data_IF_867230453109
#
_entry.id   IF_867230453109
#
_cell.length_a   1.000
_cell.length_b   1.000
_cell.length_c   1.000
_cell.angle_alpha   90.00
_cell.angle_beta   90.00
_cell.angle_gamma   90.00
#
_symmetry.space_group_name_H-M   'P 1'
#
loop_
_entity.id
_entity.type
_entity.pdbx_description
1 polymer ?
#
# COMPACT_ATOMS: atom_id res chain seq x y z
N UNK A 1 -78.89 -55.09 34.19
CA UNK A 1 -78.01 -55.54 34.19
C UNK A 1 -76.68 -54.50 35.22
N UNK A 2 -76.40 -54.67 36.19
CA UNK A 2 -75.54 -53.96 36.54
C UNK A 2 -73.93 -53.35 36.85
N UNK A 3 -73.50 -52.06 36.10
CA UNK A 3 -72.97 -51.62 37.17
C UNK A 3 -71.29 -52.24 37.28
N UNK A 4 -70.38 -51.00 37.19
CA UNK A 4 -69.08 -50.82 38.00
C UNK A 4 -68.41 -49.93 37.76
N UNK A 5 -68.35 -48.45 38.62
CA UNK A 5 -67.14 -48.66 39.92
C UNK A 5 -65.53 -48.73 38.76
N UNK A 6 -64.67 -48.40 39.27
CA UNK A 6 -64.01 -47.20 39.97
C UNK A 6 -62.73 -47.16 40.05
N UNK A 7 -61.97 -45.89 40.01
CA UNK A 7 -60.63 -45.69 40.87
C UNK A 7 -59.65 -46.66 40.55
N UNK A 8 -58.32 -46.09 40.57
CA UNK A 8 -56.76 -46.33 41.66
C UNK A 8 -56.33 -47.29 41.54
N UNK A 9 -54.82 -46.95 41.58
CA UNK A 9 -53.63 -47.27 42.51
C UNK A 9 -52.95 -48.46 42.10
N UNK A 10 -51.33 -48.74 41.94
CA UNK A 10 -50.43 -48.72 41.75
C UNK A 10 -50.02 -50.24 42.23
N UNK A 11 -48.56 -50.48 41.07
CA UNK A 11 -47.70 -50.99 41.34
C UNK A 11 -46.50 -50.80 40.68
N UNK A 12 -45.25 -50.50 41.10
CA UNK A 12 -43.85 -50.79 40.96
C UNK A 12 -43.47 -52.58 41.02
N UNK A 13 -42.30 -52.71 40.80
CA UNK A 13 -40.91 -52.01 40.06
C UNK A 13 -40.11 -52.54 39.28
N UNK A 14 -39.31 -52.38 38.49
CA UNK A 14 -38.07 -53.17 38.05
C UNK A 14 -36.80 -52.30 37.05
N UNK A 15 -35.82 -52.60 37.66
CA UNK A 15 -34.27 -51.58 37.41
C UNK A 15 -34.56 -52.55 35.53
N UNK A 16 -33.40 -51.42 34.96
CA UNK A 16 -32.17 -51.96 34.32
C UNK A 16 -32.35 -50.97 32.95
N UNK A 17 -30.79 -50.66 32.70
CA UNK A 17 -30.64 -50.17 31.35
C UNK A 17 -30.10 -48.87 31.13
N UNK A 18 -28.93 -48.89 30.97
CA UNK A 18 -27.91 -48.06 30.57
C UNK A 18 -28.38 -47.63 29.22
N UNK A 19 -28.90 -46.69 28.18
CA UNK A 19 -29.08 -46.43 27.14
C UNK A 19 -28.04 -45.33 26.81
N UNK A 20 -26.89 -45.75 25.76
CA UNK A 20 -25.78 -45.05 25.04
C UNK A 20 -26.20 -44.04 24.53
N UNK A 21 -26.64 -42.65 24.72
CA UNK A 21 -27.00 -41.46 23.87
C UNK A 21 -25.54 -40.85 23.00
N UNK A 22 -25.62 -41.76 21.69
CA UNK A 22 -24.64 -41.59 21.07
C UNK A 22 -24.61 -40.06 20.39
N UNK A 23 -23.73 -39.22 20.97
CA UNK A 23 -23.94 -37.63 20.59
C UNK A 23 -23.59 -37.32 19.27
N UNK A 24 -24.78 -37.33 18.15
CA UNK A 24 -24.34 -36.10 17.10
C UNK A 24 -23.41 -35.19 16.88
N UNK A 25 -22.11 -35.02 16.89
CA UNK A 25 -21.23 -34.09 16.45
C UNK A 25 -21.42 -33.22 15.36
N UNK A 26 -22.18 -32.21 15.65
CA UNK A 26 -22.28 -30.99 14.76
C UNK A 26 -21.10 -30.16 14.63
N UNK A 27 -20.32 -30.48 13.05
CA UNK A 27 -19.33 -30.03 12.67
C UNK A 27 -19.22 -28.54 12.71
N UNK A 28 -19.62 -27.53 13.56
CA UNK A 28 -18.99 -26.10 13.48
C UNK A 28 -17.88 -25.65 13.54
N UNK A 29 -17.17 -25.19 12.20
CA UNK A 29 -15.89 -24.70 12.10
C UNK A 29 -16.09 -23.39 12.59
N UNK A 30 -14.49 -23.75 13.57
CA UNK A 30 -13.99 -22.81 14.75
C UNK A 30 -13.63 -21.92 13.75
N UNK A 31 -14.06 -20.72 13.27
CA UNK A 31 -13.20 -19.33 13.35
C UNK A 31 -12.39 -18.98 14.34
N UNK A 32 -11.46 -19.45 14.20
CA UNK A 32 -10.57 -19.11 15.40
C UNK A 32 -9.65 -18.41 14.70
N UNK A 33 -9.07 -16.95 15.63
CA UNK A 33 -8.24 -16.04 15.45
C UNK A 33 -7.82 -15.20 14.64
N UNK A 34 -8.65 -14.68 13.86
CA UNK A 34 -8.28 -12.98 13.51
C UNK A 34 -8.55 -12.17 14.23
N UNK A 35 -6.86 -11.89 15.22
CA UNK A 35 -6.36 -10.61 15.64
C UNK A 35 -5.22 -10.54 15.60
N UNK A 36 -4.36 -10.34 14.79
CA UNK A 36 -3.54 -9.68 15.14
C UNK A 36 -3.15 -8.50 14.52
N UNK A 37 -3.09 -7.38 15.15
CA UNK A 37 -3.41 -5.91 15.29
C UNK A 37 -2.58 -5.35 14.94
N UNK A 38 -2.86 -4.50 13.69
CA UNK A 38 -1.90 -3.76 12.68
C UNK A 38 -0.85 -2.28 13.50
N UNK A 39 0.44 -2.66 13.47
CA UNK A 39 1.64 -1.88 13.83
C UNK A 39 1.28 -0.85 13.15
N UNK A 40 0.95 0.45 14.10
CA UNK A 40 1.42 1.81 13.88
C UNK A 40 0.40 2.20 12.34
N UNK A 41 -0.63 3.29 12.88
CA UNK A 41 -1.13 4.17 12.59
C UNK A 41 -0.52 5.10 11.42
N UNK A 42 -0.23 5.39 10.37
CA UNK A 42 0.37 6.55 9.65
C UNK A 42 -1.02 7.47 10.57
N UNK A 43 -0.19 8.91 10.55
CA UNK A 43 -1.09 9.87 10.95
C UNK A 43 -2.15 9.95 10.50
N UNK A 44 -3.48 10.36 11.38
CA UNK A 44 -4.85 10.49 10.94
C UNK A 44 -5.27 11.78 10.15
N UNK A 45 -5.38 11.27 8.54
CA UNK A 45 -6.04 12.40 7.91
C UNK A 45 -6.83 13.09 7.90
N UNK A 46 -6.83 13.97 7.65
CA UNK A 46 -7.78 15.22 8.12
C UNK A 46 -9.35 14.94 8.05
N UNK A 47 -9.79 13.63 7.59
CA UNK A 47 -10.67 12.88 7.25
C UNK A 47 -10.95 11.55 7.53
N UNK A 48 -9.94 11.31 8.35
CA UNK A 48 -10.14 9.48 9.03
C UNK A 48 -11.03 8.29 7.91
N UNK A 49 -10.77 8.59 6.76
CA UNK A 49 -10.77 7.49 5.93
C UNK A 49 -10.59 6.29 5.36
N UNK A 50 -10.89 5.32 6.05
CA UNK A 50 -9.67 3.65 4.98
C UNK A 50 -9.12 4.26 3.99
N UNK A 51 -8.24 3.46 3.62
CA UNK A 51 -7.33 3.62 2.48
C UNK A 51 -7.99 3.11 1.40
N UNK A 52 -8.83 1.74 1.87
CA UNK A 52 -9.61 1.01 1.30
C UNK A 52 -10.86 1.72 0.54
N UNK A 53 -11.54 2.54 1.46
CA UNK A 53 -12.80 3.18 0.70
C UNK A 53 -12.42 4.31 0.01
N UNK A 54 -11.49 4.84 0.12
CA UNK A 54 -10.85 5.93 -0.86
C UNK A 54 -10.66 5.26 -2.41
N UNK A 55 -9.79 3.78 -1.85
CA UNK A 55 -9.80 3.19 -3.23
C UNK A 55 -11.46 3.00 -4.02
N UNK A 56 -12.28 2.34 -3.12
CA UNK A 56 -13.72 2.46 -3.76
C UNK A 56 -14.29 3.99 -3.83
N UNK A 57 -13.55 4.66 -3.37
CA UNK A 57 -14.39 6.27 -4.23
C UNK A 57 -13.16 6.35 -5.76
N UNK A 58 -12.11 6.01 -5.86
CA UNK A 58 -11.68 6.17 -7.06
C UNK A 58 -12.40 5.45 -7.92
N UNK A 59 -12.74 4.01 -7.84
CA UNK A 59 -12.99 3.13 -8.81
C UNK A 59 -14.11 3.82 -9.05
N UNK A 60 -15.26 4.48 -8.11
CA UNK A 60 -16.87 4.76 -8.45
C UNK A 60 -16.54 5.70 -9.62
N UNK A 61 -15.69 6.57 -9.79
CA UNK A 61 -15.67 7.69 -10.43
C UNK A 61 -14.75 7.38 -11.58
N UNK A 62 -14.07 6.25 -11.75
CA UNK A 62 -13.28 6.18 -12.78
C UNK A 62 -14.20 5.79 -14.56
N UNK A 63 -13.81 5.98 -15.41
CA UNK A 63 -14.33 5.67 -16.86
C UNK A 63 -14.70 4.30 -17.29
N UNK A 64 -15.40 4.30 -17.18
CA UNK A 64 -16.10 2.42 -17.77
C UNK A 64 -14.73 1.75 -19.04
N UNK A 65 -14.39 2.45 -19.73
CA UNK A 65 -13.68 2.31 -20.60
C UNK A 65 -12.32 3.09 -20.64
N UNK A 66 -10.93 2.78 -21.43
CA UNK A 66 -10.18 3.35 -21.76
C UNK A 66 -9.85 2.46 -22.85
N UNK A 67 -9.07 3.27 -24.11
CA UNK A 67 -8.38 2.56 -25.28
C UNK A 67 -7.07 2.34 -25.15
N UNK A 68 -6.61 1.67 -25.22
CA UNK A 68 -4.48 1.17 -25.08
C UNK A 68 -4.45 2.06 -26.34
N UNK A 69 -3.52 2.72 -26.12
CA UNK A 69 -2.77 3.61 -27.40
C UNK A 69 -1.59 3.03 -28.43
N UNK A 70 -1.21 1.68 -27.49
CA UNK A 70 -0.46 0.96 -28.46
C UNK A 70 -1.13 -0.41 -28.84
N UNK A 71 -0.02 -1.15 -29.62
CA UNK A 71 -0.69 -2.44 -30.37
C UNK A 71 -1.13 -3.60 -29.26
N UNK A 72 -2.02 -4.70 -29.46
CA UNK A 72 -1.85 -5.85 -28.41
C UNK A 72 -1.63 -6.16 -27.96
N UNK A 73 -0.36 -6.34 -28.53
CA UNK A 73 1.18 -7.70 -27.76
C UNK A 73 1.96 -6.17 -26.82
N UNK A 74 1.75 -5.12 -27.09
CA UNK A 74 2.19 -3.79 -26.08
C UNK A 74 1.48 -2.59 -25.89
N UNK A 75 0.40 -2.77 -25.29
CA UNK A 75 -0.89 -1.96 -25.25
C UNK A 75 -0.45 -0.49 -24.56
N UNK A 76 0.43 -0.57 -23.74
CA UNK A 76 0.46 0.60 -23.05
C UNK A 76 2.09 0.99 -23.58
N UNK A 77 2.64 0.50 -24.08
CA UNK A 77 4.34 0.98 -24.60
C UNK A 77 4.26 2.49 -25.17
N UNK A 78 3.38 3.13 -25.76
CA UNK A 78 3.67 4.96 -25.82
C UNK A 78 3.71 5.40 -24.47
N UNK A 79 2.88 5.19 -23.26
CA UNK A 79 2.83 6.18 -21.96
C UNK A 79 3.63 5.30 -21.19
N UNK A 80 4.49 4.05 -21.15
CA UNK A 80 5.41 3.36 -20.89
C UNK A 80 6.56 4.37 -21.08
N UNK A 81 6.82 4.38 -22.15
CA UNK A 81 8.22 5.32 -22.93
C UNK A 81 7.82 6.66 -22.79
N UNK A 82 6.89 7.01 -23.08
CA UNK A 82 6.98 8.76 -22.33
C UNK A 82 6.96 8.57 -20.55
N UNK A 83 6.44 8.46 -19.81
CA UNK A 83 6.85 7.73 -18.32
C UNK A 83 8.29 7.64 -18.49
N UNK A 84 8.84 6.15 -18.62
CA UNK A 84 10.49 6.09 -18.60
C UNK A 84 11.25 7.55 -19.20
N UNK A 85 11.11 7.92 -20.24
CA UNK A 85 11.84 9.18 -20.36
C UNK A 85 11.48 10.51 -19.50
N UNK A 86 10.57 10.49 -19.26
CA UNK A 86 10.49 12.33 -18.22
C UNK A 86 11.23 11.87 -17.00
N UNK A 87 10.70 10.48 -16.40
CA UNK A 87 11.58 10.43 -15.18
C UNK A 87 12.71 9.80 -14.91
N UNK A 88 13.51 9.96 -16.44
CA UNK A 88 14.59 8.77 -16.26
C UNK A 88 15.03 7.66 -15.34
N UNK A 89 13.63 6.55 -16.12
CA UNK A 89 13.39 4.95 -15.42
C UNK A 89 13.62 4.06 -16.93
N UNK A 90 14.65 3.13 -16.98
CA UNK A 90 14.44 2.38 -17.57
C UNK A 90 13.50 1.97 -18.20
N UNK A 91 12.68 1.58 -19.22
CA UNK A 91 11.34 0.73 -19.66
C UNK A 91 11.20 -0.71 -18.99
N UNK A 92 12.33 -1.22 -18.93
CA UNK A 92 12.60 -2.22 -18.32
C UNK A 92 12.07 -2.19 -16.93
N UNK A 93 12.58 -1.40 -16.88
CA UNK A 93 11.90 -1.41 -14.67
C UNK A 93 10.41 -1.02 -14.77
N UNK A 94 9.66 -0.11 -15.50
CA UNK A 94 8.34 0.15 -15.23
C UNK A 94 7.49 -0.79 -15.95
N UNK A 95 7.73 -1.74 -16.89
CA UNK A 95 7.38 -3.20 -17.26
C UNK A 95 7.73 -4.46 -16.36
N UNK A 96 8.74 -4.51 -15.80
CA UNK A 96 8.68 -5.66 -14.97
C UNK A 96 8.05 -5.29 -13.56
N UNK A 97 8.15 -3.53 -13.17
CA UNK A 97 7.16 -3.18 -11.80
C UNK A 97 5.62 -3.66 -12.66
N UNK A 98 5.18 -3.61 -13.42
CA UNK A 98 3.52 -3.68 -13.84
C UNK A 98 2.85 -4.87 -14.23
N UNK A 99 4.31 -5.98 -14.77
CA UNK A 99 3.84 -7.16 -14.73
C UNK A 99 3.80 -7.85 -13.13
N UNK A 100 4.47 -7.59 -12.30
CA UNK A 100 4.15 -7.96 -11.28
C UNK A 100 3.35 -7.62 -10.56
N UNK A 101 2.89 -6.10 -10.36
CA UNK A 101 1.91 -5.63 -10.13
C UNK A 101 0.72 -6.20 -10.42
N UNK A 102 -0.23 -6.12 -11.56
CA UNK A 102 -1.04 -6.12 -12.25
C UNK A 102 -0.90 -7.13 -13.74
N UNK A 103 -0.20 -7.38 -13.71
CA UNK A 103 0.38 -8.34 -15.22
C UNK A 103 -0.13 -7.38 -16.21
N UNK A 104 0.03 -6.36 -16.63
CA UNK A 104 -0.40 -5.16 -17.63
C UNK A 104 -1.97 -5.10 -17.78
N UNK A 105 -2.42 -5.93 -16.58
CA UNK A 105 -3.88 -5.85 -17.10
C UNK A 105 -4.72 -4.64 -16.23
N UNK A 106 -5.67 -4.00 -17.09
CA UNK A 106 -6.27 -2.91 -16.20
C UNK A 106 -7.64 -3.41 -15.85
N UNK A 107 -8.02 -4.61 -16.15
CA UNK A 107 -9.50 -5.17 -16.05
C UNK A 107 -9.26 -6.57 -15.30
N UNK A 108 -9.91 -7.24 -14.14
CA UNK A 108 -9.86 -8.41 -13.82
C UNK A 108 -11.53 -9.03 -13.31
N UNK A 109 -12.09 -9.81 -14.04
CA UNK A 109 -13.38 -10.44 -13.96
C UNK A 109 -14.35 -8.94 -14.40
N UNK A 110 -14.11 -8.23 -15.15
CA UNK A 110 -14.69 -7.20 -15.65
C UNK A 110 -14.95 -5.69 -14.62
N UNK A 111 -14.06 -5.69 -13.59
CA UNK A 111 -13.52 -4.67 -12.45
C UNK A 111 -11.93 -4.07 -12.52
N UNK A 112 -11.81 -3.06 -12.33
CA UNK A 112 -10.65 -2.43 -12.46
C UNK A 112 -9.69 -3.25 -11.30
N UNK A 113 -8.61 -3.43 -11.70
CA UNK A 113 -7.18 -4.05 -11.10
C UNK A 113 -7.42 -3.35 -10.03
N UNK A 114 -7.83 -4.03 -8.81
CA UNK A 114 -7.61 -3.33 -7.63
C UNK A 114 -7.16 -4.53 -6.28
N UNK A 115 -5.96 -3.89 -5.36
CA UNK A 115 -6.01 -5.28 -4.33
C UNK A 115 -6.74 -4.89 -3.00
N UNK A 116 -6.66 -5.86 -2.27
CA UNK A 116 -7.42 -5.57 -0.73
C UNK A 116 -7.32 -4.85 -0.19
N UNK A 117 -6.13 -4.41 -0.02
CA UNK A 117 -5.41 -2.70 0.97
C UNK A 117 -5.93 -1.86 -0.17
N UNK A 118 -6.30 -2.03 -1.31
CA UNK A 118 -6.97 -0.80 -1.70
C UNK A 118 -5.80 -0.13 -3.07
N UNK A 119 -4.41 -0.99 -3.26
CA UNK A 119 -3.53 -0.15 -4.49
C UNK A 119 -4.70 -0.93 -6.09
N UNK A 120 -4.14 0.43 -6.43
CA UNK A 120 -4.85 0.87 -7.78
C UNK A 120 -4.70 0.57 -9.04
N UNK A 121 -4.92 0.49 -10.36
CA UNK A 121 -4.66 0.07 -11.59
C UNK A 121 -3.75 -0.57 -12.01
N UNK A 122 -2.85 -0.19 -13.25
CA UNK A 122 -1.85 -0.48 -13.49
C UNK A 122 -0.34 -1.01 -12.60
N UNK A 123 0.13 -0.31 -12.18
CA UNK A 123 1.06 -0.12 -11.12
C UNK A 123 0.60 0.01 -9.38
N UNK A 124 -0.54 -0.18 -9.37
CA UNK A 124 -1.28 -0.52 -8.08
C UNK A 124 -0.64 0.52 -7.17
N UNK A 125 -0.73 1.68 -7.41
CA UNK A 125 -0.67 2.65 -6.27
C UNK A 125 -1.79 2.68 -5.30
N UNK A 126 -1.15 3.12 -4.16
CA UNK A 126 -2.13 3.36 -2.60
C UNK A 126 -2.21 4.84 -2.65
N UNK A 127 -3.39 4.91 -2.70
CA UNK A 127 -4.39 6.01 -2.68
C UNK A 127 -3.51 7.28 -2.07
N UNK A 128 -2.50 7.23 -1.29
CA UNK A 128 -1.57 8.19 -0.66
C UNK A 128 -1.06 8.41 -1.58
N UNK A 129 -0.20 7.39 -1.89
CA UNK A 129 1.05 7.42 -3.24
C UNK A 129 0.53 8.63 -4.39
N UNK A 130 -0.71 8.04 -4.75
CA UNK A 130 -1.17 8.08 -5.98
C UNK A 130 -1.54 10.31 -5.74
N UNK A 131 -1.92 10.25 -4.24
CA UNK A 131 -2.49 12.06 -4.38
C UNK A 131 -1.39 13.01 -4.37
N UNK A 132 -0.35 12.43 -3.37
CA UNK A 132 1.35 12.90 -3.43
C UNK A 132 1.69 12.95 -4.86
N UNK A 133 1.54 12.32 -5.39
CA UNK A 133 2.50 12.27 -6.64
C UNK A 133 1.68 13.06 -7.96
N UNK A 134 0.36 13.03 -7.65
CA UNK A 134 -0.59 13.69 -9.01
C UNK A 134 -0.31 15.19 -8.67
N UNK A 135 -0.62 15.60 -7.71
CA UNK A 135 -0.38 16.90 -6.81
C UNK A 135 0.96 17.21 -7.37
N UNK A 136 1.83 17.03 -7.30
CA UNK A 136 3.69 16.99 -7.71
C UNK A 136 3.97 17.53 -9.30
N UNK A 137 2.88 16.23 -9.84
CA UNK A 137 3.40 16.03 -11.31
C UNK A 137 2.24 16.87 -12.07
N UNK A 138 1.20 17.00 -11.44
CA UNK A 138 -0.10 17.48 -11.85
C UNK A 138 -0.72 16.52 -13.15
N UNK A 139 -0.91 15.78 -12.36
CA UNK A 139 -1.99 14.36 -13.05
C UNK A 139 -3.26 14.48 -12.77
N UNK A 140 -4.19 13.50 -13.51
CA UNK A 140 -5.68 13.53 -13.03
C UNK A 140 -6.22 12.88 -11.97
N UNK A 141 -7.36 13.60 -11.75
CA UNK A 141 -7.97 12.54 -10.85
C UNK A 141 -8.30 10.95 -10.55
N UNK A 142 -8.10 10.31 -11.64
CA UNK A 142 -8.46 9.10 -12.01
C UNK A 142 -7.47 8.40 -11.62
N UNK A 143 -7.06 7.47 -10.60
CA UNK A 143 -5.72 6.23 -10.77
C UNK A 143 -6.38 5.30 -11.57
N UNK A 144 -7.46 5.37 -12.42
CA UNK A 144 -7.16 3.80 -12.98
C UNK A 144 -7.24 4.54 -14.66
N UNK A 145 -7.06 5.50 -14.90
CA UNK A 145 -6.47 6.13 -15.98
C UNK A 145 -5.18 5.87 -16.63
N UNK A 146 -4.91 4.95 -17.35
CA UNK A 146 -4.08 4.01 -18.01
C UNK A 146 -2.60 4.95 -17.66
N UNK A 147 -2.74 6.50 -18.51
CA UNK A 147 -1.80 7.17 -18.18
C UNK A 147 -1.00 7.51 -17.38
N UNK A 148 -1.64 8.23 -16.65
CA UNK A 148 -1.65 8.23 -15.45
C UNK A 148 -1.27 7.42 -14.26
N UNK A 149 -2.01 6.48 -14.24
CA UNK A 149 -0.96 5.34 -13.58
C UNK A 149 0.13 5.43 -14.00
N UNK A 150 0.26 4.72 -15.01
CA UNK A 150 1.53 4.67 -15.22
C UNK A 150 2.77 5.85 -14.94
N UNK A 151 2.50 7.34 -15.39
CA UNK A 151 2.81 7.93 -15.31
C UNK A 151 3.59 8.32 -14.28
N UNK A 152 2.91 8.08 -12.54
CA UNK A 152 2.67 8.15 -11.26
C UNK A 152 3.40 7.02 -11.19
N UNK A 153 3.19 5.83 -11.11
CA UNK A 153 4.13 4.81 -11.04
C UNK A 153 5.24 4.31 -11.22
N UNK A 154 5.98 5.43 -12.35
CA UNK A 154 7.25 5.62 -12.92
C UNK A 154 7.64 6.54 -12.44
N UNK A 155 7.11 7.74 -11.73
CA UNK A 155 7.89 9.04 -10.89
C UNK A 155 8.01 8.05 -9.45
N UNK A 156 7.05 7.49 -9.07
CA UNK A 156 7.26 7.01 -7.74
C UNK A 156 8.29 6.10 -7.72
N UNK A 157 8.73 4.84 -8.69
CA UNK A 157 10.07 4.37 -8.82
C UNK A 157 11.14 4.92 -8.88
N UNK A 158 11.10 6.33 -9.13
CA UNK A 158 12.03 7.21 -9.63
C UNK A 158 12.83 7.99 -8.29
N UNK A 159 11.37 8.12 -7.38
CA UNK A 159 11.78 8.61 -6.08
C UNK A 159 12.41 7.70 -5.24
N UNK A 160 11.90 6.31 -5.35
CA UNK A 160 12.30 5.13 -4.55
C UNK A 160 13.83 4.94 -4.81
N UNK A 161 13.95 4.80 -6.21
CA UNK A 161 15.86 4.51 -6.76
C UNK A 161 16.53 5.57 -6.22
N UNK A 162 15.88 7.29 -5.85
CA UNK A 162 16.27 8.12 -5.70
C UNK A 162 17.15 7.90 -3.99
N UNK A 163 16.33 7.44 -3.11
CA UNK A 163 16.62 7.58 -1.90
C UNK A 163 17.17 5.64 -1.61
N UNK A 164 16.83 4.94 -2.07
CA UNK A 164 17.03 3.84 -2.11
C UNK A 164 18.39 3.12 -2.83
N UNK A 165 18.45 3.26 -4.30
CA UNK A 165 19.18 2.87 -4.94
C UNK A 165 18.43 1.18 -5.43
N UNK A 166 19.37 1.13 -6.11
CA UNK A 166 18.90 -0.61 -6.77
C UNK A 166 19.46 -1.63 -5.57
N UNK A 167 19.25 -2.75 -4.92
CA UNK A 167 17.67 -3.13 -5.70
C UNK A 167 16.94 -2.85 -4.85
N UNK A 168 17.21 -1.70 -3.78
CA UNK A 168 16.35 -1.37 -2.34
C UNK A 168 15.25 -0.42 -2.61
N UNK A 169 15.29 0.25 -3.89
CA UNK A 169 13.83 1.13 -4.68
C UNK A 169 12.42 -0.41 -4.51
N UNK A 170 12.82 -1.15 -4.69
CA UNK A 170 11.64 -2.51 -5.23
C UNK A 170 11.45 -3.18 -3.81
N UNK A 171 11.98 -2.80 -3.24
CA UNK A 171 11.76 -3.13 -1.73
C UNK A 171 10.67 -2.00 -0.97
N UNK A 172 11.09 -0.77 -1.27
CA UNK A 172 10.87 0.38 -0.54
C UNK A 172 9.04 0.47 -1.28
N UNK A 173 9.02 -0.11 -2.56
CA UNK A 173 7.79 0.63 -3.74
C UNK A 173 6.63 -0.27 -2.99
N UNK A 174 7.60 -1.95 -2.51
CA UNK A 174 6.08 -2.94 -2.85
C UNK A 174 5.59 -2.79 -0.83
N UNK A 175 6.62 -2.31 -0.08
CA UNK A 175 6.66 -2.38 1.40
C UNK A 175 6.06 -1.48 2.03
N UNK A 176 6.32 0.10 1.52
CA UNK A 176 6.37 1.49 1.93
C UNK A 176 7.75 1.51 2.27
N UNK A 177 8.05 2.70 2.27
CA UNK A 177 9.78 3.18 2.63
C UNK A 177 10.05 3.25 3.97
N UNK A 178 8.92 3.57 4.46
CA UNK A 178 8.79 3.75 6.43
C UNK A 178 9.73 2.19 7.10
N UNK A 179 8.94 0.89 6.19
CA UNK A 179 8.89 -0.73 6.16
C UNK A 179 10.60 -0.85 6.00
N UNK A 180 11.31 0.04 4.95
CA UNK A 180 12.10 -0.53 4.28
C UNK A 180 13.50 0.07 5.29
N UNK A 181 13.10 1.72 6.12
CA UNK A 181 13.97 1.93 6.99
C UNK A 181 13.83 0.90 8.49
N UNK A 182 13.11 0.53 8.76
CA UNK A 182 12.58 -0.46 9.82
C UNK A 182 13.75 -1.86 9.75
N UNK A 183 13.61 -1.71 8.33
CA UNK A 183 14.13 -3.31 8.17
C UNK A 183 16.07 -2.79 8.21
N UNK A 184 16.57 -1.81 7.34
CA UNK A 184 17.37 -0.99 8.03
C UNK A 184 18.25 -0.47 8.85
N UNK A 185 17.30 0.21 9.86
CA UNK A 185 17.86 1.04 10.94
C UNK A 185 17.46 0.20 12.32
N UNK A 186 16.37 -0.71 12.56
CA UNK A 186 15.54 -1.43 13.51
C UNK A 186 15.47 -2.92 13.43
N UNK A 187 16.49 -3.44 12.34
CA UNK A 187 16.47 -4.95 12.29
C UNK A 187 15.12 -5.66 12.16
N UNK A 188 14.23 -4.86 11.89
CA UNK A 188 12.81 -5.62 11.44
C UNK A 188 13.11 -6.46 10.52
N UNK A 189 12.34 -7.85 10.17
CA UNK A 189 12.74 -8.55 9.26
C UNK A 189 11.65 -7.73 7.82
N UNK A 190 11.89 -7.96 6.98
CA UNK A 190 10.80 -7.55 5.49
C UNK A 190 10.00 -8.70 5.10
N UNK A 191 8.77 -8.65 4.66
CA UNK A 191 7.87 -9.99 4.90
C UNK A 191 8.25 -10.24 3.91
N UNK A 192 7.90 -11.58 3.19
CA UNK A 192 8.17 -12.79 2.75
C UNK A 192 7.59 -12.56 1.20
N UNK A 193 6.27 -11.75 0.97
CA UNK A 193 5.72 -11.26 -0.47
C UNK A 193 6.75 -10.28 -0.91
N UNK A 194 7.21 -9.18 0.02
CA UNK A 194 8.55 -8.60 -0.36
C UNK A 194 9.95 -8.79 -0.86
N UNK A 195 10.16 -9.86 0.12
CA UNK A 195 11.24 -10.55 -0.48
C UNK A 195 11.21 -11.41 -1.72
N UNK A 196 10.23 -12.30 -1.90
CA UNK A 196 10.03 -12.66 -3.06
C UNK A 196 10.15 -11.66 -4.52
N UNK A 197 9.24 -10.57 -4.12
CA UNK A 197 8.56 -9.38 -5.21
C UNK A 197 10.07 -8.66 -5.46
N UNK A 198 10.84 -8.74 -4.43
CA UNK A 198 12.88 -8.16 -5.21
C UNK A 198 13.09 -9.38 -5.72
N UNK A 199 12.85 -10.65 -5.57
CA UNK A 199 13.98 -11.56 -6.30
C UNK A 199 13.23 -11.45 -7.64
N UNK A 200 12.21 -11.21 -7.81
CA UNK A 200 11.01 -11.74 -9.09
C UNK A 200 11.87 -10.62 -10.01
N UNK A 201 11.49 -9.38 -9.30
CA UNK A 201 12.03 -8.05 -10.64
C UNK A 201 13.66 -7.71 -10.37
N UNK A 202 14.16 -8.27 -9.40
CA UNK A 202 15.80 -7.85 -9.29
C UNK A 202 16.78 -8.59 -10.41
N UNK A 203 16.19 -10.02 -10.78
CA UNK A 203 16.55 -10.64 -11.55
C UNK A 203 16.09 -10.23 -13.22
N UNK A 204 15.03 -9.18 -13.61
CA UNK A 204 15.09 -9.20 -14.93
C UNK A 204 15.45 -7.75 -15.50
N UNK A 205 16.12 -6.81 -14.07
CA UNK A 205 16.58 -5.86 -14.00
C UNK A 205 18.51 -5.28 -13.30
N UNK A 206 19.00 -6.06 -13.19
CA UNK A 206 20.10 -6.35 -13.02
C UNK A 206 20.97 -5.66 -14.31
N UNK A 207 22.01 -4.77 -13.50
CA UNK A 207 22.75 -4.35 -15.02
C UNK A 207 22.29 -3.42 -15.84
N UNK A 208 21.01 -2.96 -15.76
CA UNK A 208 20.52 -2.09 -16.05
C UNK A 208 20.44 -1.01 -15.17
N UNK A 209 20.25 0.28 -15.72
CA UNK A 209 20.13 1.39 -14.29
C UNK A 209 19.66 3.01 -15.24
N UNK A 210 19.22 3.58 -14.80
CA UNK A 210 18.85 5.32 -15.02
C UNK A 210 20.41 5.79 -15.76
N UNK A 211 19.57 6.65 -16.70
CA UNK A 211 21.25 7.33 -17.41
C UNK A 211 21.56 8.40 -16.22
N UNK A 212 21.02 8.92 -15.43
CA UNK A 212 21.67 9.59 -14.24
C UNK A 212 21.08 8.68 -13.07
N UNK A 213 22.43 8.17 -12.98
CA UNK A 213 22.32 6.79 -11.41
C UNK A 213 22.13 8.17 -10.19
N UNK A 214 21.68 7.22 -9.12
CA UNK A 214 20.92 7.88 -8.03
C UNK A 214 22.63 7.77 -7.06
N UNK A 215 22.78 9.04 -6.30
CA UNK A 215 23.68 8.91 -5.35
C UNK A 215 23.54 7.75 -4.12
N UNK A 216 22.07 6.94 -3.83
CA UNK A 216 22.32 5.87 -3.43
C UNK A 216 22.62 4.71 -4.18
N UNK A 217 22.74 4.57 -5.23
CA UNK A 217 23.13 3.54 -6.24
C UNK A 217 24.32 3.05 -6.42
N UNK A 218 25.10 4.37 -6.81
CA UNK A 218 26.56 4.65 -6.51
C UNK A 218 26.97 4.69 -4.98
N UNK A 219 26.65 4.62 -3.80
CA UNK A 219 26.98 3.89 -3.36
C UNK A 219 27.04 3.06 -2.87
N UNK A 220 26.19 1.97 -3.44
CA UNK A 220 25.46 0.64 -2.83
C UNK A 220 26.64 -0.31 -3.89
N UNK A 221 26.75 0.34 -5.15
CA UNK A 221 27.78 0.07 -6.28
C UNK A 221 29.51 -0.44 -5.68
N UNK A 222 29.95 1.16 -5.06
CA UNK A 222 30.95 1.02 -4.23
C UNK A 222 31.10 0.22 -3.28
N UNK A 223 30.61 -0.22 -2.78
CA UNK A 223 30.28 -1.46 -1.49
C UNK A 223 30.56 -2.89 -2.00
N UNK A 224 30.32 -2.84 -3.32
CA UNK A 224 30.10 -4.36 -4.10
C UNK A 224 31.26 -4.15 -4.36
N UNK A 225 32.19 -3.50 -5.38
CA UNK A 225 33.18 -3.32 -5.78
C UNK A 225 35.23 -3.71 -5.16
N UNK A 226 34.31 -3.42 -3.43
CA UNK A 226 35.20 -3.87 -2.71
C UNK A 226 35.07 -5.83 -2.12
N UNK A 227 33.97 -6.00 -2.19
CA UNK A 227 33.92 -7.32 -2.65
C UNK A 227 34.08 -8.13 -3.75
N UNK A 228 34.51 -7.91 -4.63
CA UNK A 228 34.86 -8.24 -5.87
C UNK A 228 36.15 -8.86 -6.05
N UNK A 229 36.98 -8.72 -4.58
CA UNK A 229 37.97 -9.18 -4.79
C UNK A 229 37.86 -10.44 -3.90
N UNK A 230 36.92 -10.64 -4.00
CA UNK A 230 36.80 -12.42 -2.84
C UNK A 230 35.91 -13.18 -3.68
N UNK A 231 36.84 -14.20 -4.52
CA UNK A 231 36.24 -15.62 -5.03
C UNK A 231 35.17 -16.21 -4.37
N UNK A 232 34.00 -17.15 -5.08
CA UNK A 232 32.97 -17.47 -3.70
C UNK A 232 33.37 -19.11 -3.76
N UNK A 233 33.49 -18.72 -2.93
CA UNK A 233 33.82 -20.32 -1.52
C UNK A 233 32.30 -20.17 -1.03
N UNK A 234 31.22 -21.84 -1.51
CA UNK A 234 29.79 -21.77 -1.21
C UNK A 234 29.85 -22.19 0.45
N UNK A 235 29.26 -21.25 1.13
CA UNK A 235 29.20 -21.80 2.53
C UNK A 235 27.43 -20.44 2.86
N UNK A 236 27.27 -21.25 3.75
CA UNK A 236 25.38 -20.79 3.67
C UNK A 236 25.25 -19.90 5.16
N UNK A 237 25.03 -18.37 4.34
CA UNK A 237 24.84 -17.64 5.07
C UNK A 237 24.18 -16.08 4.45
N UNK A 238 23.47 -16.14 3.71
CA UNK A 238 23.14 -14.90 2.58
C UNK A 238 22.43 -13.67 3.37
N UNK A 239 22.16 -13.89 4.59
CA UNK A 239 21.20 -12.69 5.53
C UNK A 239 22.60 -11.86 6.02
N UNK A 240 24.14 -12.04 6.46
CA UNK A 240 24.88 -11.20 6.72
C UNK A 240 25.62 -10.12 5.83
N UNK A 241 25.55 -10.73 4.63
CA UNK A 241 26.50 -9.57 3.29
C UNK A 241 25.81 -8.64 3.57
N UNK A 242 24.31 -8.67 3.14
CA UNK A 242 23.64 -7.67 2.79
C UNK A 242 23.82 -6.03 3.89
N UNK A 243 23.57 -7.15 5.18
CA UNK A 243 23.86 -6.11 6.36
C UNK A 243 25.09 -5.15 6.62
N UNK A 244 26.17 -6.20 6.43
CA UNK A 244 27.64 -5.47 6.59
C UNK A 244 27.44 -4.19 5.60
N UNK A 245 26.88 -4.50 4.03
CA UNK A 245 27.17 -3.73 3.13
C UNK A 245 26.37 -1.69 3.85
N UNK A 246 25.25 -2.24 4.18
CA UNK A 246 24.93 -0.45 4.64
C UNK A 246 25.16 -0.26 6.38
N UNK A 247 25.24 -0.99 6.83
CA UNK A 247 25.88 -0.92 8.61
C UNK A 247 27.32 0.07 8.43
N UNK A 248 27.85 0.13 7.02
CA UNK A 248 29.12 0.86 7.76
C UNK A 248 29.36 2.67 7.39
N UNK A 249 28.03 3.30 6.96
CA UNK A 249 27.50 4.61 7.16
C UNK A 249 27.44 5.56 8.41
N UNK A 250 28.04 4.85 9.89
CA UNK A 250 27.98 5.24 10.72
C UNK A 250 29.30 6.01 11.10
N UNK A 251 30.17 5.49 10.02
CA UNK A 251 31.73 5.92 11.08
C UNK A 251 32.74 6.78 10.54
N UNK A 252 32.33 7.51 9.43
CA UNK A 252 32.96 9.18 8.95
C UNK A 252 32.39 10.16 8.78
N UNK A 253 32.73 10.97 10.06
CA UNK A 253 33.01 12.42 10.12
C UNK A 253 32.88 13.11 9.22
N UNK A 254 32.21 13.63 8.38
CA UNK A 254 32.12 14.29 6.94
C UNK A 254 30.55 15.60 7.18
N UNK A 255 30.91 16.28 7.27
CA UNK A 255 29.31 17.25 7.29
C UNK A 255 28.36 16.99 6.52
N UNK A 256 27.01 16.69 6.74
CA UNK A 256 25.69 16.76 6.33
C UNK A 256 25.71 17.64 5.13
N UNK A 257 25.49 17.21 4.17
CA UNK A 257 24.82 17.94 2.81
C UNK A 257 23.47 17.92 3.32
N UNK A 258 22.74 19.19 4.19
CA UNK A 258 21.32 19.72 4.70
C UNK A 258 20.58 19.51 3.28
N UNK A 259 19.60 18.16 3.84
CA UNK A 259 18.92 18.18 2.50
C UNK A 259 17.58 18.95 2.46
N UNK A 260 17.35 19.49 1.79
CA UNK A 260 15.92 20.83 1.85
C UNK A 260 15.08 19.91 2.43
N UNK A 261 14.61 20.72 3.92
CA UNK A 261 13.15 20.53 4.56
C UNK A 261 11.70 20.81 3.34
N UNK A 262 11.12 19.76 3.48
CA UNK A 262 9.77 19.85 2.80
C UNK A 262 8.98 20.82 3.71
N UNK A 263 8.25 22.22 3.46
CA UNK A 263 7.98 23.14 4.54
C UNK A 263 7.16 23.27 4.95
N UNK A 264 7.36 22.81 6.02
CA UNK A 264 6.44 22.87 7.48
C UNK A 264 5.38 23.87 7.48
N UNK A 265 4.48 24.43 6.58
CA UNK A 265 3.12 25.49 6.47
C UNK A 265 2.54 24.19 7.07
N UNK A 266 1.77 24.65 8.68
CA UNK A 266 0.80 24.91 9.58
C UNK A 266 1.47 24.28 11.26
N UNK A 267 2.63 25.10 11.93
CA UNK A 267 2.73 25.15 13.35
C UNK A 267 3.11 26.11 14.17
N UNK A 268 2.22 27.09 13.80
CA UNK A 268 2.02 28.30 14.90
C UNK A 268 0.91 29.32 14.38
N UNK A 269 -0.20 29.25 14.77
CA UNK A 269 -1.59 30.32 15.03
C UNK A 269 -2.00 29.68 16.39
N UNK A 270 -1.68 30.32 17.52
CA UNK A 270 -2.14 29.74 18.77
C UNK A 270 -1.57 30.90 19.77
N UNK A 271 -1.57 32.36 20.06
CA UNK A 271 -1.49 32.92 20.90
C UNK A 271 -2.03 34.35 20.55
N UNK A 272 -2.75 34.70 21.66
CA UNK A 272 -4.09 35.68 21.81
C UNK A 272 -3.71 37.46 21.83
N UNK A 273 -4.26 38.27 21.80
CA UNK A 273 -4.18 39.72 22.00
C UNK A 273 -4.16 41.24 20.96
N UNK A 274 -4.87 41.89 21.01
CA UNK A 274 -6.54 42.15 20.94
C UNK A 274 -6.50 43.54 20.79
N UNK A 275 -7.81 44.05 20.66
CA UNK A 275 -8.61 45.52 20.43
C UNK A 275 -9.68 45.04 19.46
N UNK A 276 -10.34 45.38 19.85
CA UNK A 276 -11.88 46.31 19.41
C UNK A 276 -12.08 46.94 18.05
N UNK A 277 -13.76 46.76 17.61
CA UNK A 277 -14.25 47.80 16.96
C UNK A 277 -15.35 47.09 16.68
N UNK A 278 -16.56 47.08 16.92
CA UNK A 278 -18.42 47.49 16.67
C UNK A 278 -18.93 47.42 15.65
N UNK A 279 -20.31 46.68 15.74
CA UNK A 279 -21.10 45.85 14.60
C UNK A 279 -21.94 47.05 14.17
N UNK A 280 -22.68 46.55 12.37
CA UNK A 280 -24.10 47.18 12.05
C UNK A 280 -24.59 45.83 11.05
N UNK A 281 -25.92 45.95 10.62
CA UNK A 281 -27.04 45.48 11.46
C UNK A 281 -27.94 44.79 10.75
N UNK A 282 -28.64 44.20 11.56
CA UNK A 282 -29.55 43.47 10.90
C UNK A 282 -30.75 43.96 10.03
N UNK A 283 -31.16 43.35 8.93
CA UNK A 283 -32.15 43.60 8.31
C UNK A 283 -33.48 43.18 8.60
N UNK A 284 -34.87 43.67 9.09
CA UNK A 284 -35.79 43.95 9.50
C UNK A 284 -36.69 43.27 8.19
N UNK A 285 -37.47 41.94 8.31
CA UNK A 285 -38.27 41.64 7.30
C UNK A 285 -39.56 42.17 8.13
N UNK A 286 -40.72 43.22 7.61
CA UNK A 286 -42.13 44.07 7.71
C UNK A 286 -43.10 42.67 7.29
N UNK A 287 -43.47 41.86 7.85
CA UNK A 287 -44.99 41.71 7.72
C UNK A 287 -45.93 42.73 7.31
N UNK A 288 -46.56 42.29 6.35
CA UNK A 288 -47.56 43.04 5.69
C UNK A 288 -49.15 42.16 5.95
N UNK A 289 -50.16 42.79 6.26
CA UNK A 289 -51.47 42.12 6.56
C UNK A 289 -52.63 41.48 5.77
N UNK A 290 -53.01 40.97 6.29
CA UNK A 290 -54.49 39.58 5.48
C UNK A 290 -55.28 40.85 5.08
N UNK A 291 -55.98 40.64 3.83
CA UNK A 291 -57.70 41.00 3.70
C UNK A 291 -57.87 40.55 2.43
N UNK A 292 -59.36 39.99 2.29
CA UNK A 292 -60.40 39.49 2.69
C UNK A 292 -61.02 37.89 2.50
#
# INVERSE_FOLDING_TARGET
MKAGFQSYLSSQPVCSGRKAARRVASTLPALGLLMLLAACAGQPRPNGVPVADEAARYRAHARSYYAPPGPPEDPWGPYIKEAANRFDVPETWVRAVMQQESGGRLFHNGQFVTSVPGAMGLMQLMPPTYDEIRATYNLGDDPYEPHDNIMAGTAYIRQMYDVYGSPGFLAAYNAGPGRLEDFLTRNRTLPRETRNYVASIGRKIVGISPASRSQADLLVASHDSLAQSYKPIQTNSETDSVRLAWSNRGGVGLAQPHLPQLPLTQQKAGMVMGQTGTPCPMHKQRLLPATV
#
